data_IF_919284174673
#
_entry.id   IF_919284174673
#
_cell.length_a   1.000
_cell.length_b   1.000
_cell.length_c   1.000
_cell.angle_alpha   90.00
_cell.angle_beta   90.00
_cell.angle_gamma   90.00
#
_symmetry.space_group_name_H-M   'P 1'
#
loop_
_entity.id
_entity.type
_entity.pdbx_description
1 polymer ?
#
# COMPACT_ATOMS: atom_id res chain seq x y z
N UNK A 1 -26.27 11.09 -11.98
CA UNK A 1 -24.94 11.63 -12.58
C UNK A 1 -25.41 11.61 -14.25
N UNK A 2 -25.27 10.35 -14.79
CA UNK A 2 -25.59 10.19 -15.70
C UNK A 2 -26.85 9.93 -16.79
N UNK A 3 -27.99 9.50 -15.92
CA UNK A 3 -29.44 9.65 -16.16
C UNK A 3 -29.92 11.28 -15.89
N UNK A 4 -29.26 12.30 -15.17
CA UNK A 4 -28.99 14.00 -15.16
C UNK A 4 -28.43 14.46 -16.14
N UNK A 5 -27.62 13.45 -17.15
CA UNK A 5 -26.98 14.57 -17.95
C UNK A 5 -25.49 15.21 -17.07
N UNK A 6 -25.11 14.85 -15.71
CA UNK A 6 -24.49 16.08 -15.20
C UNK A 6 -22.90 14.77 -15.37
N UNK A 7 -21.38 15.51 -15.90
CA UNK A 7 -20.36 14.92 -15.57
C UNK A 7 -19.00 16.16 -16.04
N UNK A 8 -19.13 16.96 -14.75
CA UNK A 8 -18.07 18.06 -15.06
C UNK A 8 -16.46 16.98 -14.94
N UNK A 9 -16.05 18.23 -15.34
CA UNK A 9 -14.43 18.17 -15.17
C UNK A 9 -14.37 18.47 -13.62
N UNK A 10 -13.88 17.84 -12.84
CA UNK A 10 -13.65 17.86 -11.03
C UNK A 10 -12.06 17.25 -10.69
N UNK A 11 -12.02 18.33 -9.89
CA UNK A 11 -10.57 17.87 -9.56
C UNK A 11 -11.21 17.19 -8.04
N UNK A 12 -10.13 15.83 -7.86
CA UNK A 12 -10.51 15.48 -6.12
C UNK A 12 -9.37 15.27 -5.98
N UNK A 13 -9.32 15.52 -4.85
CA UNK A 13 -7.54 15.41 -3.88
C UNK A 13 -8.14 14.37 -2.90
N UNK A 14 -7.09 13.80 -2.12
CA UNK A 14 -6.59 12.90 -1.23
C UNK A 14 -6.23 13.43 -0.02
N UNK A 15 -5.76 13.30 0.78
CA UNK A 15 -4.97 13.40 2.15
C UNK A 15 -5.13 12.60 3.42
N UNK A 16 -4.22 12.06 3.76
CA UNK A 16 -3.93 11.28 5.10
C UNK A 16 -4.37 12.44 6.45
N UNK A 17 -5.23 11.30 7.03
CA UNK A 17 -6.04 11.85 8.53
C UNK A 17 -5.21 12.24 9.24
N UNK A 18 -3.84 11.81 9.68
CA UNK A 18 -2.59 11.70 10.32
C UNK A 18 -1.70 11.66 9.51
N UNK A 19 -0.52 11.98 10.36
CA UNK A 19 1.18 11.56 9.51
C UNK A 19 1.13 10.21 9.54
N UNK A 20 2.49 10.04 8.57
CA UNK A 20 2.46 8.47 7.85
C UNK A 20 3.72 8.31 7.06
N UNK A 21 4.05 7.01 6.57
CA UNK A 21 4.53 7.01 5.33
C UNK A 21 3.76 6.55 4.68
N UNK A 22 3.73 6.98 3.05
CA UNK A 22 2.93 6.73 2.04
C UNK A 22 2.99 5.27 1.36
N UNK A 23 1.84 4.93 1.18
CA UNK A 23 1.96 3.39 0.03
C UNK A 23 0.56 2.89 -0.85
N UNK A 24 1.15 2.75 -1.44
CA UNK A 24 -0.09 1.93 -2.43
C UNK A 24 -0.35 3.32 -3.55
N UNK A 25 0.55 3.96 -3.26
CA UNK A 25 0.64 4.83 -5.36
C UNK A 25 0.75 4.22 -6.21
N UNK A 26 1.69 3.50 -5.97
CA UNK A 26 2.01 2.58 -7.03
C UNK A 26 0.82 1.97 -7.84
N UNK A 27 -0.29 1.65 -7.21
CA UNK A 27 -1.73 1.11 -7.35
C UNK A 27 -2.92 1.48 -8.06
N UNK A 28 -2.40 2.58 -7.17
CA UNK A 28 -3.64 3.19 -7.43
C UNK A 28 -3.10 4.77 -8.76
N UNK A 29 -1.93 4.70 -9.34
CA UNK A 29 -1.58 5.26 -10.76
C UNK A 29 -1.73 4.34 -11.77
N UNK A 30 -1.52 2.93 -11.28
CA UNK A 30 -1.67 1.88 -12.40
C UNK A 30 -3.23 1.23 -12.91
N UNK A 31 -3.85 1.95 -11.77
CA UNK A 31 -5.35 1.84 -11.87
C UNK A 31 -6.15 3.45 -12.59
N UNK A 32 -5.76 4.34 -12.07
CA UNK A 32 -5.88 5.77 -12.77
C UNK A 32 -5.42 6.05 -14.47
N UNK A 33 -3.92 4.73 -14.56
CA UNK A 33 -3.53 5.12 -15.78
C UNK A 33 -4.47 4.03 -16.94
N UNK A 34 -5.03 3.11 -16.28
CA UNK A 34 -6.03 2.52 -17.38
C UNK A 34 -7.47 2.97 -17.51
N UNK A 35 -7.62 3.64 -16.13
CA UNK A 35 -9.34 4.23 -16.83
C UNK A 35 -9.72 5.58 -17.13
N UNK A 36 -8.50 6.71 -16.28
CA UNK A 36 -8.32 8.10 -17.03
C UNK A 36 -8.29 8.39 -18.47
N UNK A 37 -9.53 9.09 -18.61
CA UNK A 37 -9.56 9.40 -20.69
C UNK A 37 -8.14 10.41 -21.05
N UNK A 38 -7.73 10.33 -22.27
CA UNK A 38 -6.91 10.92 -22.71
C UNK A 38 -6.40 12.70 -21.68
N UNK A 39 -7.51 13.37 -21.78
CA UNK A 39 -7.06 14.55 -21.14
C UNK A 39 -7.50 14.62 -19.43
N UNK A 40 -7.46 13.42 -19.01
CA UNK A 40 -7.58 13.25 -17.51
C UNK A 40 -6.11 13.13 -17.09
N UNK A 41 -5.48 14.04 -15.83
CA UNK A 41 -4.22 14.06 -15.14
C UNK A 41 -4.72 13.40 -13.73
N UNK A 42 -3.72 13.02 -13.51
CA UNK A 42 -3.45 12.34 -11.87
C UNK A 42 -1.88 12.83 -11.73
N UNK A 43 -1.77 13.03 -10.46
CA UNK A 43 -0.53 13.79 -9.92
C UNK A 43 -0.29 12.48 -8.41
N UNK A 44 0.18 12.54 -8.09
CA UNK A 44 0.49 11.55 -6.34
C UNK A 44 1.91 11.80 -5.83
N UNK A 45 2.37 11.81 -4.51
CA UNK A 45 3.38 12.09 -3.75
C UNK A 45 4.02 10.74 -4.26
N UNK A 46 5.34 10.45 -3.97
CA UNK A 46 6.26 9.02 -4.04
C UNK A 46 5.99 8.18 -2.81
N UNK A 47 5.81 6.87 -3.71
CA UNK A 47 5.70 5.88 -2.79
C UNK A 47 6.96 5.35 -1.75
N UNK A 48 6.49 5.38 -0.21
CA UNK A 48 7.61 5.56 0.76
C UNK A 48 7.53 6.79 1.13
N UNK A 49 7.07 8.32 0.82
CA UNK A 49 7.07 9.65 1.34
C UNK A 49 6.63 9.87 2.87
N UNK A 50 7.29 10.43 3.35
CA UNK A 50 7.02 10.55 4.55
C UNK A 50 6.11 12.05 4.78
N UNK A 51 4.44 11.61 4.67
CA UNK A 51 3.19 12.68 4.91
C UNK A 51 2.70 13.20 5.94
N UNK A 52 2.64 14.73 5.63
CA UNK A 52 1.46 14.96 6.82
C UNK A 52 -0.02 14.71 7.22
N UNK A 53 -0.61 14.95 7.93
CA UNK A 53 -2.59 15.06 8.25
C UNK A 53 -2.29 16.36 7.38
N UNK A 54 -3.54 16.13 6.10
CA UNK A 54 -3.86 16.69 5.40
C UNK A 54 -3.21 17.17 4.48
N UNK A 55 -2.18 16.69 4.11
CA UNK A 55 -1.15 16.94 3.06
C UNK A 55 -1.97 15.99 1.96
N UNK A 56 -1.89 17.06 1.08
CA UNK A 56 -2.68 16.27 -0.75
C UNK A 56 -0.97 15.38 -0.93
N UNK A 57 -1.62 13.87 -1.36
CA UNK A 57 -0.72 12.81 -1.71
C UNK A 57 -1.13 12.44 -2.91
N UNK A 58 -2.58 12.53 -3.27
CA UNK A 58 -3.15 12.22 -4.85
C UNK A 58 -4.01 13.48 -4.97
N UNK A 59 -3.96 13.85 -6.52
CA UNK A 59 -4.87 14.49 -7.04
C UNK A 59 -5.09 14.31 -8.61
N UNK A 60 -6.34 14.19 -8.61
CA UNK A 60 -7.53 13.76 -9.98
C UNK A 60 -7.52 14.65 -10.47
N UNK A 61 -8.40 15.16 -12.21
CA UNK A 61 -8.30 16.44 -12.42
C UNK A 61 -8.87 15.53 -13.90
N UNK A 62 -10.64 15.27 -13.90
CA UNK A 62 -11.09 14.54 -15.17
C UNK A 62 -12.68 14.41 -14.88
N UNK A 63 -13.15 14.25 -15.92
CA UNK A 63 -14.38 13.89 -15.56
C UNK A 63 -14.97 13.06 -14.61
N UNK A 64 -16.06 13.82 -13.69
CA UNK A 64 -16.14 12.75 -12.52
C UNK A 64 -16.38 11.35 -12.86
N UNK A 65 -17.50 11.11 -13.42
CA UNK A 65 -17.87 9.45 -14.25
C UNK A 65 -16.55 8.64 -14.32
N UNK A 66 -15.62 9.03 -15.34
CA UNK A 66 -14.51 8.30 -15.81
C UNK A 66 -13.69 7.91 -14.23
N UNK A 67 -13.40 8.34 -13.11
CA UNK A 67 -12.72 7.85 -11.97
C UNK A 67 -14.22 7.97 -10.70
N UNK A 68 -15.17 8.32 -10.56
CA UNK A 68 -15.45 8.65 -9.49
C UNK A 68 -15.99 6.79 -8.74
N UNK A 69 -16.39 6.20 -9.97
CA UNK A 69 -16.73 4.65 -9.40
C UNK A 69 -15.70 3.78 -8.71
N UNK A 70 -14.35 4.22 -9.05
CA UNK A 70 -13.39 3.50 -8.30
C UNK A 70 -12.83 4.13 -7.34
N UNK A 71 -13.38 5.54 -6.18
CA UNK A 71 -13.08 5.96 -5.07
C UNK A 71 -12.73 5.11 -3.97
N UNK A 72 -13.71 3.75 -4.14
CA UNK A 72 -13.87 3.01 -2.83
C UNK A 72 -12.66 2.26 -3.08
N UNK A 73 -12.01 2.02 -4.31
CA UNK A 73 -10.56 0.91 -4.47
C UNK A 73 -9.41 2.22 -3.86
N UNK A 74 -9.82 3.40 -4.76
CA UNK A 74 -8.18 4.42 -4.67
C UNK A 74 -8.04 4.49 -3.08
N UNK A 75 -8.92 4.57 -2.25
CA UNK A 75 -8.93 4.83 -1.00
C UNK A 75 -8.38 3.85 -0.49
N UNK A 76 -9.16 2.36 -0.49
CA UNK A 76 -9.26 1.64 0.33
C UNK A 76 -7.48 1.01 0.29
N UNK A 77 -7.00 0.87 -1.35
CA UNK A 77 -5.50 0.75 -1.35
C UNK A 77 -4.52 1.84 -0.82
N UNK A 78 -5.09 3.23 -1.14
CA UNK A 78 -4.09 4.05 0.19
C UNK A 78 -4.05 3.92 1.59
N UNK A 79 -5.23 3.91 2.46
CA UNK A 79 -5.68 3.32 3.45
C UNK A 79 -5.24 2.26 4.22
N UNK A 80 -4.82 1.57 3.44
CA UNK A 80 -4.56 -0.41 4.39
C UNK A 80 -3.10 0.03 4.27
N UNK A 81 -2.41 0.62 2.83
CA UNK A 81 -1.41 0.17 2.64
C UNK A 81 -0.42 1.28 3.33
N UNK A 82 -0.78 2.51 3.28
CA UNK A 82 -0.43 3.52 3.86
C UNK A 82 -0.40 3.37 5.75
N UNK A 83 -0.97 2.48 6.34
CA UNK A 83 -1.56 2.08 7.41
C UNK A 83 -0.40 1.10 7.88
N UNK A 84 -0.12 0.26 6.68
CA UNK A 84 0.79 -1.46 7.31
C UNK A 84 2.01 -0.02 7.21
N UNK A 85 2.32 0.60 6.00
CA UNK A 85 3.97 1.35 5.41
C UNK A 85 4.25 1.84 6.93
N UNK A 86 3.22 2.83 7.73
CA UNK A 86 3.75 3.94 8.73
C UNK A 86 3.40 2.77 10.06
N UNK A 87 3.21 1.90 10.10
CA UNK A 87 3.07 0.71 11.25
C UNK A 87 4.65 0.00 11.31
N UNK A 88 4.82 -0.01 9.91
CA UNK A 88 6.09 -0.40 10.00
C UNK A 88 7.31 0.02 10.16
N UNK A 89 7.36 1.42 9.96
CA UNK A 89 8.02 1.91 9.96
C UNK A 89 8.30 2.79 11.48
N UNK A 90 7.22 2.92 12.63
CA UNK A 90 7.02 2.72 13.76
C UNK A 90 8.02 1.78 14.43
N UNK A 91 7.52 0.41 14.24
CA UNK A 91 8.31 -0.78 14.32
C UNK A 91 10.04 -0.42 13.82
N UNK A 92 10.52 -0.45 12.65
CA UNK A 92 12.08 0.11 12.17
C UNK A 92 12.73 0.97 13.29
N UNK A 93 12.00 2.68 13.34
CA UNK A 93 12.15 3.48 13.84
C UNK A 93 12.63 2.71 15.73
N UNK A 94 11.01 2.24 16.31
CA UNK A 94 12.23 1.88 17.77
C UNK A 94 12.94 0.89 17.83
N UNK A 95 13.32 -0.21 16.89
CA UNK A 95 14.12 -1.27 16.92
C UNK A 95 15.38 -0.50 16.73
N UNK A 96 15.56 0.84 16.28
CA UNK A 96 17.34 1.26 15.71
C UNK A 96 18.07 0.32 14.47
N UNK A 97 19.40 -0.06 15.08
CA UNK A 97 19.72 -0.88 14.10
C UNK A 97 19.48 -2.22 13.97
N UNK A 98 19.05 -2.67 14.85
CA UNK A 98 17.91 -4.21 14.65
C UNK A 98 17.37 -4.42 13.45
N UNK A 99 17.16 -5.48 12.63
CA UNK A 99 16.92 -5.37 11.32
C UNK A 99 15.46 -6.07 11.92
N UNK A 100 13.95 -5.67 11.63
CA UNK A 100 12.63 -5.84 11.20
C UNK A 100 12.51 -6.97 10.37
N UNK A 101 11.37 -7.48 10.49
CA UNK A 101 11.46 -8.49 9.02
C UNK A 101 9.61 -8.64 9.26
N UNK A 102 9.00 -8.02 8.53
CA UNK A 102 7.35 -8.53 8.32
C UNK A 102 6.95 -10.09 8.24
N UNK A 103 5.99 -10.37 8.92
CA UNK A 103 5.56 -11.70 9.62
C UNK A 103 3.88 -11.77 9.38
N UNK A 104 3.65 -10.63 9.24
CA UNK A 104 2.21 -10.43 9.21
C UNK A 104 1.49 -10.91 8.49
N UNK A 105 1.50 -11.65 7.39
CA UNK A 105 0.73 -12.02 6.77
C UNK A 105 -0.83 -13.21 6.79
N UNK A 106 -0.51 -13.84 8.13
CA UNK A 106 -1.51 -14.71 8.31
C UNK A 106 -2.56 -14.18 8.79
N UNK A 107 -2.35 -13.13 9.48
CA UNK A 107 -3.21 -12.10 10.02
C UNK A 107 -4.00 -11.43 9.13
N UNK A 108 -3.83 -11.42 7.77
CA UNK A 108 -4.82 -10.87 6.79
C UNK A 108 -5.45 -11.80 5.73
N UNK A 109 -6.05 -11.36 4.86
CA UNK A 109 -6.92 -12.11 3.87
C UNK A 109 -5.40 -12.45 2.93
N UNK A 110 -5.37 -13.80 2.62
CA UNK A 110 -4.09 -13.76 1.36
C UNK A 110 -4.05 -13.48 0.12
N UNK A 111 -5.49 -12.97 -0.39
CA UNK A 111 -5.06 -12.16 -0.96
C UNK A 111 -4.41 -10.97 -1.21
N UNK A 112 -4.54 -9.69 0.25
CA UNK A 112 -3.71 -9.09 0.05
C UNK A 112 -2.36 -9.09 1.10
N UNK A 113 -2.23 -10.30 1.30
CA UNK A 113 -0.87 -10.47 2.06
C UNK A 113 0.20 -9.89 1.27
N UNK A 114 0.77 -10.10 0.08
CA UNK A 114 1.77 -9.47 -0.90
C UNK A 114 1.76 -7.88 -0.47
N UNK A 115 0.65 -7.40 -0.36
CA UNK A 115 0.33 -6.10 -0.42
C UNK A 115 1.05 -5.49 0.97
N UNK A 116 0.13 -5.91 1.92
CA UNK A 116 1.03 -5.93 3.64
C UNK A 116 2.48 -6.49 3.89
N UNK A 117 3.11 -7.16 3.28
CA UNK A 117 4.56 -7.51 3.31
C UNK A 117 4.96 -6.38 2.24
N UNK A 118 4.87 -6.11 1.11
CA UNK A 118 5.09 -4.75 0.33
C UNK A 118 5.43 -3.65 1.11
N UNK A 119 4.40 -2.82 1.64
CA UNK A 119 4.30 -1.72 2.44
C UNK A 119 4.84 -2.15 3.39
N UNK A 120 5.22 -3.32 4.20
CA UNK A 120 5.68 -2.88 5.68
C UNK A 120 7.41 -2.72 5.24
N UNK A 121 7.89 -3.46 3.67
CA UNK A 121 9.19 -3.15 3.56
C UNK A 121 9.31 -2.04 3.02
N UNK A 122 8.57 -1.11 2.47
CA UNK A 122 8.39 0.40 2.15
C UNK A 122 8.43 0.84 3.16
N UNK A 123 7.95 0.42 4.58
CA UNK A 123 8.32 1.45 5.68
C UNK A 123 9.44 1.06 6.64
N UNK A 124 10.56 0.07 5.89
CA UNK A 124 11.88 0.04 6.00
C UNK A 124 11.95 -1.38 6.74
N UNK A 125 11.12 -2.18 6.77
CA UNK A 125 11.70 -3.72 6.91
C UNK A 125 12.79 -3.99 6.40
N UNK A 126 13.47 -4.75 6.79
CA UNK A 126 14.67 -5.49 5.59
C UNK A 126 14.37 -6.43 5.60
N UNK A 127 12.69 -7.31 5.19
CA UNK A 127 12.83 -8.34 4.79
C UNK A 127 10.71 -8.80 5.24
N UNK A 128 10.26 -9.56 4.34
CA UNK A 128 9.37 -10.09 4.69
C UNK A 128 8.90 -11.51 4.12
N UNK A 129 7.65 -12.11 5.09
CA UNK A 129 7.37 -13.32 4.21
C UNK A 129 6.89 -14.12 3.33
N UNK A 130 6.62 -13.27 2.63
CA UNK A 130 5.52 -13.70 1.31
C UNK A 130 6.22 -13.85 -0.12
N UNK A 131 6.49 -15.02 -0.35
CA UNK A 131 7.34 -14.96 -2.04
C UNK A 131 6.78 -13.70 -3.00
N UNK A 132 5.27 -13.78 -2.77
CA UNK A 132 5.40 -12.28 -3.95
C UNK A 132 5.12 -11.08 -3.25
N UNK A 133 5.03 -11.06 -1.45
CA UNK A 133 5.96 -9.29 -1.76
C UNK A 133 7.12 -9.28 -1.62
N UNK A 134 8.19 -10.41 -1.44
CA UNK A 134 9.50 -10.25 -1.49
C UNK A 134 9.53 -9.89 -2.93
N UNK A 135 8.87 -10.47 -4.52
CA UNK A 135 9.03 -10.58 -5.58
C UNK A 135 8.48 -9.10 -5.76
N UNK A 136 7.83 -8.30 -5.27
CA UNK A 136 6.73 -7.09 -5.58
C UNK A 136 8.21 -6.05 -5.07
N UNK A 137 8.90 -6.46 -4.27
CA UNK A 137 10.15 -5.37 -4.01
C UNK A 137 11.61 -6.32 -4.66
N UNK A 138 11.37 -6.77 -5.26
CA UNK A 138 13.18 -7.56 -5.99
C UNK A 138 13.97 -8.22 -4.65
N UNK A 139 13.30 -8.50 -3.65
CA UNK A 139 14.13 -9.23 -2.37
C UNK A 139 13.90 -11.11 -2.48
N UNK A 140 14.17 -11.37 -1.55
CA UNK A 140 14.28 -13.12 -1.16
C UNK A 140 13.48 -12.72 -0.18
N UNK A 141 12.35 -13.81 0.05
CA UNK A 141 11.64 -13.79 1.50
C UNK A 141 11.85 -14.53 2.95
N UNK A 142 12.32 -14.06 3.84
CA UNK A 142 12.39 -14.38 4.73
C UNK A 142 11.69 -15.68 5.25
N UNK A 143 12.56 -16.67 6.36
CA UNK A 143 12.04 -17.99 6.78
C UNK A 143 12.75 -18.13 8.17
N UNK A 144 11.92 -18.72 8.86
CA UNK A 144 13.10 -19.98 10.06
C UNK A 144 12.17 -20.82 9.75
N UNK A 145 12.91 -22.02 10.21
CA UNK A 145 12.25 -23.17 10.73
C UNK A 145 11.30 -23.60 11.32
N UNK A 146 10.31 -23.86 11.03
CA UNK A 146 8.81 -23.72 11.10
C UNK A 146 8.83 -24.90 12.67
N UNK A 147 7.57 -24.80 13.84
CA UNK A 147 7.88 -25.78 14.56
C UNK A 147 7.25 -27.24 14.68
N UNK A 148 6.85 -27.50 13.44
CA UNK A 148 5.97 -27.97 13.01
C UNK A 148 7.36 -29.37 12.26
N UNK A 149 8.80 -28.54 12.00
CA UNK A 149 9.81 -29.35 11.91
C UNK A 149 10.52 -30.65 12.49
N UNK A 150 10.56 -29.78 13.74
CA UNK A 150 10.97 -29.79 15.37
C UNK A 150 9.68 -31.03 15.28
N UNK A 151 8.92 -31.06 15.42
CA UNK A 151 7.42 -31.76 16.30
C UNK A 151 7.66 -32.95 15.19
N UNK A 152 7.94 -32.85 14.15
CA UNK A 152 7.69 -34.67 12.62
C UNK A 152 9.42 -35.07 13.24
N UNK A 153 10.63 -34.29 12.80
CA UNK A 153 11.51 -34.84 13.06
C UNK A 153 12.35 -35.20 14.38
N UNK A 154 12.02 -34.62 15.58
CA UNK A 154 12.57 -35.07 16.28
C UNK A 154 13.52 -34.29 16.97
N UNK A 155 13.55 -33.29 18.00
CA UNK A 155 14.60 -32.59 18.72
C UNK A 155 13.42 -31.88 19.68
N UNK A 156 14.03 -32.07 21.21
CA UNK A 156 13.45 -32.00 22.32
C UNK A 156 14.03 -31.22 23.14
#
# INVERSE_FOLDING_TARGET
>A
MQAAGVNPVAVMEVFPARDGVLCGTREVLALLGAVLPSEGEAWALGEGDRVSAKEVVLRIKARYLSYGIYETAILGTLASETGWATAAAECVAAAGSIPVVSFGARHVHPSVAPHLDYAAVIGGCAGCSTPLGAKLFGTEPAGTMPHAMVLCFGDT
#
